data_IF_017162865530
#
_entry.id   IF_017162865530
#
_cell.length_a   1.000
_cell.length_b   1.000
_cell.length_c   1.000
_cell.angle_alpha   90.00
_cell.angle_beta   90.00
_cell.angle_gamma   90.00
#
_symmetry.space_group_name_H-M   'P 1'
#
loop_
_entity.id
_entity.type
_entity.pdbx_description
1 polymer ?
#
# COMPACT_ATOMS: atom_id res chain seq x y z
N UNK A 1 -6.35 19.25 -2.36
CA UNK A 1 -5.62 17.69 -2.19
C UNK A 1 -4.40 17.80 -1.40
N UNK A 2 -3.92 17.31 -0.50
CA UNK A 2 -2.42 17.57 0.05
C UNK A 2 -1.80 16.77 -0.82
N UNK A 3 -0.49 17.80 -1.16
CA UNK A 3 0.89 17.16 -1.90
C UNK A 3 1.46 15.90 -1.27
N UNK A 4 1.61 14.80 -1.59
CA UNK A 4 1.76 13.32 -1.31
C UNK A 4 3.09 13.25 -0.78
N UNK A 5 3.54 12.07 0.27
CA UNK A 5 4.47 12.56 0.76
C UNK A 5 5.80 12.10 0.02
N UNK A 6 6.92 12.49 0.97
CA UNK A 6 8.23 12.32 0.05
C UNK A 6 8.07 10.89 -0.03
N UNK A 7 9.11 10.09 -1.23
CA UNK A 7 9.45 9.51 -1.38
C UNK A 7 10.19 8.68 -0.39
N UNK A 8 10.96 8.64 0.80
CA UNK A 8 11.39 8.16 1.67
C UNK A 8 10.56 7.85 2.52
N UNK A 9 9.75 8.71 2.66
CA UNK A 9 8.35 8.38 4.07
C UNK A 9 7.37 7.61 3.31
N UNK A 10 7.07 7.33 2.02
CA UNK A 10 6.35 6.42 1.33
C UNK A 10 6.80 4.93 1.40
N UNK A 11 8.18 4.74 1.26
CA UNK A 11 9.26 4.12 1.64
C UNK A 11 9.02 3.22 2.43
N UNK A 12 9.41 4.03 3.49
CA UNK A 12 9.32 3.27 4.78
C UNK A 12 8.03 2.79 5.44
N UNK A 13 6.80 3.25 4.66
CA UNK A 13 5.36 2.76 5.25
C UNK A 13 5.58 1.31 4.67
N UNK A 14 5.71 1.19 2.87
CA UNK A 14 5.71 0.36 1.90
C UNK A 14 6.27 -0.73 2.87
N UNK A 15 7.90 -0.87 3.45
CA UNK A 15 9.23 -1.96 3.67
C UNK A 15 8.89 -1.94 4.69
N UNK A 16 8.85 -3.28 5.16
CA UNK A 16 8.98 -4.18 6.29
C UNK A 16 10.10 -4.45 7.39
N UNK A 17 10.08 -4.51 8.65
CA UNK A 17 11.40 -4.28 9.20
C UNK A 17 12.82 -4.82 8.44
N UNK A 18 12.71 -5.54 7.30
CA UNK A 18 13.90 -6.45 6.92
C UNK A 18 14.02 -5.84 5.38
N UNK A 19 13.01 -4.93 4.73
CA UNK A 19 13.51 -4.41 3.84
C UNK A 19 12.38 -4.81 2.33
N UNK A 20 11.65 -6.07 2.88
CA UNK A 20 10.86 -6.73 1.91
C UNK A 20 9.14 -5.55 1.91
N UNK A 21 8.80 -6.07 1.15
CA UNK A 21 7.33 -4.99 0.67
C UNK A 21 6.58 -6.00 1.57
N UNK A 22 5.89 -4.79 2.43
CA UNK A 22 4.97 -5.54 3.34
C UNK A 22 3.54 -6.28 2.65
N UNK A 23 2.86 -7.64 3.35
CA UNK A 23 1.67 -7.98 2.77
C UNK A 23 0.68 -7.50 3.65
N UNK A 24 -0.49 -7.81 3.16
CA UNK A 24 -1.08 -8.62 1.99
C UNK A 24 -0.54 -7.14 0.97
N UNK A 25 -0.26 -7.25 -0.45
CA UNK A 25 -0.37 -6.56 -1.28
C UNK A 25 -0.93 -7.00 -2.65
N UNK A 26 -1.46 -5.97 -3.67
CA UNK A 26 -1.89 -6.27 -4.34
C UNK A 26 -2.19 -4.93 -5.66
N UNK A 27 -1.98 -5.54 -6.74
CA UNK A 27 -2.08 -4.54 -7.93
C UNK A 27 -3.69 -4.22 -8.60
N UNK A 28 -4.48 -3.20 -8.98
CA UNK A 28 -5.46 -2.91 -9.40
C UNK A 28 -5.57 -1.83 -9.93
N UNK A 29 -5.43 -2.49 -11.60
CA UNK A 29 -5.27 -1.08 -12.73
C UNK A 29 -3.96 -0.50 -12.39
N UNK A 30 -3.68 0.95 -12.11
CA UNK A 30 -2.08 1.87 -11.67
C UNK A 30 -2.19 2.00 -10.22
N UNK A 31 -2.71 1.25 -10.14
CA UNK A 31 -2.98 1.68 -8.03
C UNK A 31 -2.00 0.32 -7.45
N UNK A 32 -1.11 0.57 -6.04
CA UNK A 32 -0.42 -0.45 -5.43
C UNK A 32 -1.26 -0.41 -4.50
N UNK A 33 -1.71 -1.36 -3.48
CA UNK A 33 -2.00 -1.48 -2.39
C UNK A 33 -1.27 -1.82 -1.46
N UNK A 34 -1.21 -1.83 -0.48
CA UNK A 34 -0.23 -2.35 0.68
C UNK A 34 -0.94 -2.51 1.95
N UNK A 35 -0.84 -4.00 2.77
CA UNK A 35 -1.23 -3.65 3.72
C UNK A 35 -3.05 -3.67 4.11
N UNK A 36 -3.40 -4.05 5.19
CA UNK A 36 -4.89 -4.22 5.91
C UNK A 36 -5.83 -3.33 5.91
N UNK A 37 -6.67 -2.70 5.35
CA UNK A 37 -7.55 -1.35 5.60
C UNK A 37 -9.13 -1.90 4.56
N UNK A 38 -9.96 -2.05 5.18
CA UNK A 38 -11.46 -2.58 5.19
C UNK A 38 -11.65 -2.01 3.84
N UNK A 39 -11.47 -0.73 3.34
CA UNK A 39 -12.16 -0.27 2.09
C UNK A 39 -11.16 -0.26 1.09
N UNK A 40 -10.03 -0.75 1.15
CA UNK A 40 -9.22 -1.07 0.40
C UNK A 40 -9.20 -2.71 -0.45
N UNK A 41 -8.76 -3.64 0.71
CA UNK A 41 -10.10 -4.50 0.91
C UNK A 41 -11.23 -5.24 -0.01
N UNK A 42 -12.02 -4.17 -0.13
CA UNK A 42 -13.56 -4.41 -0.61
C UNK A 42 -13.05 -4.18 -2.07
N UNK A 43 -12.02 -2.89 -2.70
CA UNK A 43 -11.31 -2.02 -3.54
C UNK A 43 -11.33 -3.33 -4.47
N UNK A 44 -10.18 -4.13 -3.40
CA UNK A 44 -9.63 -5.36 -4.21
C UNK A 44 -10.30 -6.37 -4.55
N UNK A 45 -11.41 -6.67 -4.34
CA UNK A 45 -12.12 -7.94 -4.82
C UNK A 45 -11.70 -8.98 -3.54
N UNK A 46 -11.17 -8.79 -2.50
CA UNK A 46 -11.24 -9.66 -0.95
C UNK A 46 -11.85 -9.27 -0.26
N UNK A 47 -13.33 -9.05 0.23
CA UNK A 47 -14.40 -9.24 0.34
C UNK A 47 -15.64 -10.10 -0.09
#
# INVERSE_FOLDING_TARGET
MTKPPPREELLAALLGPTGNLRAPAMVSGDTLIVGFNDEAARVAGLG
#
